data_IF_376660189833
#
_entry.id   IF_376660189833
#
_cell.length_a   1.000
_cell.length_b   1.000
_cell.length_c   1.000
_cell.angle_alpha   90.00
_cell.angle_beta   90.00
_cell.angle_gamma   90.00
#
_symmetry.space_group_name_H-M   'P 1'
#
loop_
_entity.id
_entity.type
_entity.pdbx_description
1 polymer ?
#
# COMPACT_ATOMS: atom_id res chain seq x y z
N UNK A 1 -8.58 -0.75 0.94
CA UNK A 1 -8.33 -0.87 -0.44
C UNK A 1 -6.55 -1.57 -0.24
N UNK A 2 -6.56 -2.55 -1.50
CA UNK A 2 -5.53 -2.98 -1.36
C UNK A 2 -4.61 -2.66 -2.75
N UNK A 3 -3.43 -2.55 -2.46
CA UNK A 3 -2.43 -1.46 -3.64
C UNK A 3 -1.04 -1.70 -3.52
N UNK A 4 -0.67 -1.76 -4.99
CA UNK A 4 1.13 -2.17 -4.88
C UNK A 4 1.84 -0.90 -5.34
N UNK A 5 3.25 -0.59 -4.78
CA UNK A 5 4.13 0.15 -5.90
C UNK A 5 4.38 -0.70 -7.10
N UNK A 6 4.48 0.17 -8.36
CA UNK A 6 4.79 -0.09 -9.31
C UNK A 6 6.35 0.31 -9.85
N UNK A 7 7.12 -0.35 -10.56
CA UNK A 7 8.34 -0.04 -10.47
C UNK A 7 8.61 0.59 -12.24
N UNK A 8 8.50 1.32 -12.63
CA UNK A 8 8.46 1.33 -13.96
C UNK A 8 10.11 2.25 -14.23
N UNK A 9 10.78 1.80 -15.28
CA UNK A 9 12.20 2.69 -15.56
C UNK A 9 13.33 3.15 -14.41
N UNK A 10 13.16 2.00 -13.02
CA UNK A 10 13.85 2.29 -12.01
C UNK A 10 13.66 2.96 -11.08
N UNK A 11 12.31 3.92 -11.04
CA UNK A 11 11.58 4.27 -9.90
C UNK A 11 10.54 3.90 -9.26
N UNK A 12 10.29 3.58 -8.30
CA UNK A 12 9.28 3.20 -7.51
C UNK A 12 8.04 4.17 -7.16
N UNK A 13 7.09 3.74 -7.99
CA UNK A 13 5.46 4.48 -7.59
C UNK A 13 4.67 4.49 -6.69
N UNK A 14 4.87 4.59 -5.63
CA UNK A 14 3.44 4.54 -4.59
C UNK A 14 2.27 5.36 -5.04
N UNK A 15 1.63 4.27 -5.58
CA UNK A 15 -0.04 4.92 -5.60
C UNK A 15 -0.86 6.05 -4.58
N UNK A 16 0.11 5.31 -3.07
CA UNK A 16 -1.06 5.77 -1.92
C UNK A 16 -1.28 7.05 -1.78
N UNK A 17 -0.07 7.99 -2.12
CA UNK A 17 -0.51 9.60 -1.76
C UNK A 17 -1.94 9.95 -2.88
N UNK A 18 -1.83 9.56 -3.82
CA UNK A 18 -2.72 9.51 -4.93
C UNK A 18 -4.42 9.10 -3.95
N UNK A 19 -4.34 7.76 -4.12
CA UNK A 19 -5.55 7.51 -3.72
C UNK A 19 -5.84 8.25 -1.97
N UNK A 20 -4.93 8.59 -1.14
CA UNK A 20 -5.61 9.26 -0.03
C UNK A 20 -6.17 10.75 -0.14
N UNK A 21 -5.47 11.34 -1.21
CA UNK A 21 -5.78 12.54 -1.84
C UNK A 21 -7.54 12.08 -2.24
N UNK A 22 -7.85 10.61 -3.04
CA UNK A 22 -9.02 10.90 -3.38
C UNK A 22 -9.86 10.78 -2.72
N UNK A 23 -9.97 9.46 -1.40
CA UNK A 23 -10.36 9.28 -0.24
C UNK A 23 -10.51 10.91 0.08
N UNK A 24 -10.02 11.74 0.90
CA UNK A 24 -9.89 12.89 1.38
C UNK A 24 -11.25 13.54 0.65
N UNK A 25 -10.62 13.34 -0.86
CA UNK A 25 -12.46 14.44 -1.26
C UNK A 25 -13.76 13.59 -1.06
N UNK A 26 -13.90 12.29 -0.94
CA UNK A 26 -14.91 11.65 -0.51
C UNK A 26 -15.38 11.26 0.76
N UNK A 27 -15.04 12.73 1.68
CA UNK A 27 -15.12 12.38 3.05
C UNK A 27 -14.62 11.08 3.88
N UNK A 28 -13.79 10.29 2.79
CA UNK A 28 -12.66 9.49 4.66
C UNK A 28 -11.64 9.97 4.75
N UNK A 29 -11.32 9.73 6.20
CA UNK A 29 -10.06 9.56 6.51
C UNK A 29 -9.26 8.29 6.46
N UNK A 30 -8.51 8.62 5.79
CA UNK A 30 -6.87 7.77 6.17
C UNK A 30 -6.49 7.87 7.75
N UNK A 31 -6.44 5.60 8.03
CA UNK A 31 -6.28 5.87 9.28
C UNK A 31 -5.03 4.72 9.54
N UNK A 32 -4.58 3.74 8.53
CA UNK A 32 -3.23 2.68 8.57
C UNK A 32 -2.84 2.52 6.93
N UNK A 33 -2.18 1.85 6.97
CA UNK A 33 -1.30 0.99 5.83
C UNK A 33 -0.98 -0.22 6.16
N UNK A 34 -1.46 -1.31 6.03
CA UNK A 34 -0.66 -2.65 6.32
C UNK A 34 -0.72 -3.47 5.13
N UNK A 35 1.07 -3.65 5.34
CA UNK A 35 1.57 -4.77 4.31
C UNK A 35 1.40 -6.34 4.45
N UNK A 36 1.29 -6.47 3.06
CA UNK A 36 0.44 -7.74 3.13
C UNK A 36 1.69 -8.58 2.39
N UNK A 37 2.36 -9.53 3.41
CA UNK A 37 3.65 -10.44 2.65
C UNK A 37 2.82 -11.61 1.81
N UNK A 38 3.67 -11.74 0.54
CA UNK A 38 2.83 -12.19 -0.61
C UNK A 38 3.66 -13.90 -0.63
N UNK A 39 4.91 -13.24 0.25
CA UNK A 39 5.54 -14.89 0.80
C UNK A 39 5.49 -15.51 1.81
N UNK A 40 5.72 -16.70 1.97
CA UNK A 40 5.83 -17.62 3.33
C UNK A 40 6.43 -16.82 3.82
N UNK A 41 6.44 -16.53 4.98
CA UNK A 41 7.52 -16.03 6.38
C UNK A 41 6.99 -17.69 7.15
N UNK A 42 8.94 -18.08 7.44
CA UNK A 42 8.80 -19.77 7.76
C UNK A 42 10.25 -18.96 8.92
N UNK A 43 10.05 -19.91 10.19
CA UNK A 43 10.77 -18.87 11.43
C UNK A 43 11.40 -18.00 11.67
N UNK A 44 10.46 -16.84 11.59
CA UNK A 44 10.70 -15.38 11.58
C UNK A 44 11.36 -14.98 9.96
N UNK A 45 12.02 -15.87 9.33
CA UNK A 45 12.64 -15.25 7.79
C UNK A 45 11.60 -15.25 6.40
N UNK A 46 11.94 -14.50 6.16
CA UNK A 46 11.38 -14.60 4.31
C UNK A 46 11.84 -15.34 3.84
N UNK A 47 10.45 -16.57 3.59
CA UNK A 47 11.37 -17.85 2.63
C UNK A 47 11.50 -17.62 1.37
N UNK A 48 12.92 -17.55 1.10
CA UNK A 48 13.14 -17.13 -0.82
C UNK A 48 12.27 -17.73 -1.63
N UNK A 49 11.50 -16.85 -2.54
CA UNK A 49 10.60 -17.47 -3.68
C UNK A 49 11.32 -18.29 -4.23
N UNK A 50 11.17 -19.95 -4.31
CA UNK A 50 11.52 -20.35 -5.33
C UNK A 50 11.45 -20.02 -6.43
N UNK A 51 12.54 -19.45 -7.75
CA UNK A 51 11.52 -18.76 -9.01
C UNK A 51 11.03 -20.17 -9.31
N UNK A 52 9.55 -19.55 -10.03
CA UNK A 52 9.12 -20.71 -10.78
C UNK A 52 10.06 -21.20 -11.31
N UNK A 53 10.35 -22.69 -11.94
CA UNK A 53 10.94 -23.20 -13.18
C UNK A 53 10.29 -23.03 -14.18
N UNK A 54 10.09 -22.07 -15.15
CA UNK A 54 9.54 -21.89 -16.17
C UNK A 54 10.73 -22.78 -16.97
N UNK A 55 10.18 -23.93 -17.76
CA UNK A 55 10.86 -24.67 -18.91
C UNK A 55 11.92 -23.41 -20.25
N UNK A 56 12.66 -22.85 -19.88
CA UNK A 56 12.88 -22.30 -21.42
C UNK A 56 14.10 -22.94 -21.70
N UNK A 57 13.67 -22.94 -23.31
CA UNK A 57 15.12 -23.83 -24.22
C UNK A 57 16.26 -22.87 -23.63
N UNK A 58 17.57 -23.40 -23.33
CA UNK A 58 18.83 -23.40 -23.20
C UNK A 58 19.36 -22.33 -24.46
N UNK A 59 19.86 -21.13 -24.50
CA UNK A 59 20.54 -20.80 -24.85
C UNK A 59 21.73 -19.70 -24.02
N UNK A 60 23.03 -19.85 -24.57
CA UNK A 60 24.20 -19.84 -24.09
C UNK A 60 24.55 -18.46 -23.06
N UNK A 61 25.32 -19.00 -22.37
CA UNK A 61 25.46 -17.71 -21.31
C UNK A 61 26.13 -16.54 -21.48
N UNK A 62 26.11 -15.48 -21.22
CA UNK A 62 26.45 -14.08 -20.80
C UNK A 62 26.78 -13.62 -19.11
N UNK A 63 27.47 -13.41 -18.67
CA UNK A 63 27.06 -13.22 -17.63
C UNK A 63 27.50 -11.49 -17.44
N UNK A 64 26.10 -10.38 -17.96
CA UNK A 64 25.70 -9.26 -17.65
C UNK A 64 25.65 -9.72 -16.00
N UNK A 65 26.40 -8.89 -14.97
CA UNK A 65 25.91 -8.10 -13.72
C UNK A 65 24.82 -7.71 -13.62
N UNK A 66 23.65 -8.22 -13.77
CA UNK A 66 22.33 -8.17 -13.40
C UNK A 66 22.01 -7.61 -12.51
N UNK A 67 21.60 -6.36 -12.35
CA UNK A 67 21.50 -5.97 -10.98
C UNK A 67 20.36 -6.38 -10.27
N UNK A 68 20.83 -7.13 -9.07
CA UNK A 68 19.38 -7.85 -8.40
C UNK A 68 18.19 -7.23 -8.47
N UNK A 69 17.59 -8.19 -9.26
CA UNK A 69 15.74 -8.31 -9.39
C UNK A 69 15.37 -7.82 -8.33
N UNK A 70 15.04 -6.46 -7.33
CA UNK A 70 14.73 -6.57 -6.24
C UNK A 70 13.02 -6.94 -6.51
N UNK A 71 12.71 -8.26 -5.88
CA UNK A 71 11.34 -8.51 -5.75
C UNK A 71 10.66 -8.43 -5.23
N UNK A 72 9.55 -8.03 -6.04
CA UNK A 72 8.04 -7.58 -4.67
C UNK A 72 7.59 -8.25 -4.04
N UNK A 73 7.43 -8.12 -2.37
CA UNK A 73 7.51 -9.69 -1.54
C UNK A 73 6.57 -9.05 -0.85
N UNK A 74 5.37 -7.60 -0.72
CA UNK A 74 4.46 -7.29 -0.65
C UNK A 74 3.23 -6.63 -0.95
N UNK A 75 2.09 -6.47 -0.83
CA UNK A 75 1.04 -5.79 -1.15
C UNK A 75 0.63 -4.59 -0.06
N UNK A 76 -0.05 -3.17 -0.08
CA UNK A 76 -0.21 -2.77 0.86
C UNK A 76 -1.73 -2.71 1.37
N UNK A 77 -2.33 -2.43 2.63
CA UNK A 77 -3.68 -2.19 2.30
C UNK A 77 -4.04 -1.13 3.24
N UNK A 78 -4.72 -0.36 2.29
CA UNK A 78 -4.57 1.63 3.33
C UNK A 78 -5.98 1.01 3.30
N UNK A 79 -6.25 1.70 4.65
CA UNK A 79 -7.46 1.42 5.77
C UNK A 79 -8.16 3.28 6.26
N UNK A 80 -9.29 2.96 5.33
CA UNK A 80 -10.38 4.45 6.01
C UNK A 80 -11.47 4.34 6.83
N UNK A 81 -11.74 5.61 6.85
CA UNK A 81 -13.03 5.89 8.16
C UNK A 81 -13.64 7.24 7.58
N UNK A 82 -14.92 6.81 7.82
CA UNK A 82 -15.59 7.88 7.33
C UNK A 82 -15.52 9.18 8.49
N UNK A 83 -15.15 9.94 7.91
CA UNK A 83 -14.76 11.70 8.53
C UNK A 83 -16.41 11.44 9.36
N UNK A 84 -15.89 12.06 10.63
CA UNK A 84 -17.23 12.58 11.77
C UNK A 84 -18.18 14.09 11.13
N UNK A 85 -19.59 13.88 11.01
CA UNK A 85 -19.72 14.93 10.51
C UNK A 85 -19.14 15.74 11.41
N UNK A 86 -19.36 17.06 10.87
CA UNK A 86 -18.46 18.34 11.71
C UNK A 86 -20.24 18.61 12.76
N UNK A 87 -20.15 18.23 13.85
CA UNK A 87 -21.07 19.06 14.99
C UNK A 87 -21.19 20.18 14.94
N UNK A 88 -22.72 20.62 14.58
CA UNK A 88 -23.00 22.17 14.84
C UNK A 88 -22.64 21.98 16.34
N UNK A 89 -21.49 22.90 16.94
CA UNK A 89 -22.01 23.54 17.94
C UNK A 89 -23.21 24.27 18.46
N UNK A 90 -24.12 24.11 18.28
CA UNK A 90 -25.20 24.52 18.83
C UNK A 90 -25.19 25.66 19.83
N UNK A 91 -25.18 26.69 19.37
CA UNK A 91 -25.17 27.96 20.49
C UNK A 91 -26.01 27.99 21.08
N UNK A 92 -25.92 27.38 22.37
CA UNK A 92 -27.56 27.29 22.98
C UNK A 92 -26.87 28.94 23.87
N UNK A 93 -27.83 29.84 23.48
CA UNK A 93 -27.97 31.34 23.32
C UNK A 93 -28.97 31.18 24.65
N UNK A 94 -28.40 30.76 25.85
CA UNK A 94 -29.28 30.95 27.04
C UNK A 94 -29.69 31.93 27.93
N UNK A 95 -30.97 32.40 26.83
CA UNK A 95 -31.81 33.65 27.49
C UNK A 95 -32.16 32.99 28.91
N UNK A 96 -31.64 33.55 29.93
CA UNK A 96 -32.46 33.36 31.21
C UNK A 96 -33.11 34.33 31.86
N UNK A 97 -34.37 34.16 31.52
CA UNK A 97 -35.58 34.81 32.08
C UNK A 97 -35.89 34.11 33.48
N UNK A 98 -35.59 34.70 34.57
CA UNK A 98 -36.58 34.44 36.16
C UNK A 98 -36.04 35.70 36.91
#
# INVERSE_FOLDING_TARGET
MITHGDRSRDRLTDPADSLVRAAHRAGLRYLDRIALLRIPVRDGALAVASPATHPRPQAPARPAATPARHTQVHDDLLVFSRQPAPTEVADGEETSHE
#
